data_IF_879163850263
#
_entry.id   IF_879163850263
#
_cell.length_a   1.000
_cell.length_b   1.000
_cell.length_c   1.000
_cell.angle_alpha   90.00
_cell.angle_beta   90.00
_cell.angle_gamma   90.00
#
_symmetry.space_group_name_H-M   'P 1'
#
loop_
_entity.id
_entity.type
_entity.pdbx_description
1 polymer ?
#
# COMPACT_ATOMS: atom_id res chain seq x y z
N UNK A 1 -31.31 33.61 -31.17
CA UNK A 1 -30.48 32.53 -30.42
C UNK A 1 -29.28 32.69 -30.17
N UNK A 2 -28.59 33.04 -29.55
CA UNK A 2 -27.10 32.78 -29.56
C UNK A 2 -26.20 31.22 -28.87
N UNK A 3 -25.54 30.83 -29.79
CA UNK A 3 -25.18 29.47 -30.04
C UNK A 3 -24.09 29.55 -28.73
N UNK A 4 -23.92 29.29 -27.43
CA UNK A 4 -23.11 29.28 -26.43
C UNK A 4 -21.95 28.53 -26.87
N UNK A 5 -20.87 29.07 -27.60
CA UNK A 5 -20.06 28.94 -28.59
C UNK A 5 -18.73 27.77 -27.20
N UNK A 6 -19.13 27.17 -26.11
CA UNK A 6 -17.94 26.53 -25.51
C UNK A 6 -18.28 25.27 -24.92
N UNK A 7 -19.11 24.14 -25.17
CA UNK A 7 -19.08 23.28 -24.74
C UNK A 7 -18.09 22.03 -25.18
N UNK A 8 -17.81 21.70 -23.98
CA UNK A 8 -15.88 20.91 -24.13
C UNK A 8 -16.34 19.81 -24.57
N UNK A 9 -15.89 18.81 -25.55
CA UNK A 9 -16.18 17.85 -26.54
C UNK A 9 -15.00 17.32 -26.19
N UNK A 10 -15.43 16.01 -26.33
CA UNK A 10 -14.28 14.62 -26.45
C UNK A 10 -13.97 14.15 -28.14
N UNK A 11 -12.96 14.79 -28.83
CA UNK A 11 -12.89 14.54 -30.31
C UNK A 11 -12.53 12.94 -30.59
N UNK A 12 -11.64 12.66 -29.74
CA UNK A 12 -10.90 11.08 -29.54
C UNK A 12 -10.53 10.47 -27.93
N UNK A 13 -10.62 9.13 -27.97
CA UNK A 13 -10.16 8.16 -26.61
C UNK A 13 -8.98 7.90 -26.98
N UNK A 14 -8.26 9.05 -25.55
CA UNK A 14 -6.76 8.33 -26.01
C UNK A 14 -6.21 7.37 -24.71
N UNK A 15 -5.65 5.81 -25.52
CA UNK A 15 -5.32 4.71 -25.12
C UNK A 15 -4.89 4.85 -23.56
N UNK A 16 -5.49 3.64 -22.83
CA UNK A 16 -4.94 3.72 -21.62
C UNK A 16 -3.65 3.42 -21.43
N UNK A 17 -2.71 3.24 -22.34
CA UNK A 17 -1.33 2.71 -22.48
C UNK A 17 -0.51 3.74 -22.73
N UNK A 18 -0.90 4.67 -23.54
CA UNK A 18 -0.37 6.22 -23.68
C UNK A 18 -0.36 7.15 -22.33
N UNK A 19 -1.57 6.82 -21.86
CA UNK A 19 -1.54 7.95 -20.83
C UNK A 19 -0.88 7.13 -19.75
N UNK A 20 -0.14 6.28 -19.36
CA UNK A 20 0.43 5.06 -18.73
C UNK A 20 1.96 5.23 -18.66
N UNK A 21 2.22 5.52 -20.52
CA UNK A 21 3.46 5.87 -21.10
C UNK A 21 4.17 6.89 -20.86
N UNK A 22 3.13 7.75 -20.65
CA UNK A 22 3.68 9.41 -20.50
C UNK A 22 3.96 9.89 -19.14
N UNK A 23 3.58 8.71 -18.53
CA UNK A 23 3.86 9.28 -16.54
C UNK A 23 5.54 8.51 -16.70
N UNK A 24 6.22 8.03 -17.41
CA UNK A 24 7.53 7.12 -17.61
C UNK A 24 8.61 8.78 -17.84
N UNK A 25 7.87 9.44 -18.81
CA UNK A 25 8.82 10.50 -19.41
C UNK A 25 8.52 11.81 -18.84
N UNK A 26 7.73 12.20 -17.96
CA UNK A 26 6.98 13.37 -17.74
C UNK A 26 7.33 13.29 -16.54
N UNK A 27 6.84 12.54 -15.62
CA UNK A 27 7.27 12.99 -13.79
C UNK A 27 7.93 11.87 -13.38
N UNK A 28 8.82 12.69 -12.71
CA UNK A 28 9.51 12.29 -11.97
C UNK A 28 9.28 12.17 -10.26
N UNK A 29 9.79 11.27 -9.74
CA UNK A 29 9.53 10.91 -7.99
C UNK A 29 9.93 11.99 -7.14
N UNK A 30 8.89 12.35 -5.84
CA UNK A 30 9.10 13.49 -5.02
C UNK A 30 10.67 13.34 -4.19
N UNK A 31 11.60 14.42 -4.12
CA UNK A 31 12.23 14.40 -3.19
C UNK A 31 12.03 13.58 -1.80
N UNK A 32 13.42 12.67 -1.34
CA UNK A 32 12.71 11.76 0.13
C UNK A 32 13.17 12.80 1.10
N UNK A 33 12.65 12.22 2.25
CA UNK A 33 12.58 13.09 3.20
C UNK A 33 12.21 12.15 4.51
N UNK A 34 13.33 12.79 5.47
CA UNK A 34 13.15 11.61 6.76
C UNK A 34 11.61 11.74 7.74
N UNK A 35 11.56 11.06 7.86
CA UNK A 35 10.21 10.72 8.85
C UNK A 35 9.84 9.74 9.89
N UNK A 36 9.02 10.07 10.86
CA UNK A 36 9.18 9.38 12.27
C UNK A 36 8.01 8.17 11.59
N UNK A 37 8.38 6.94 11.98
CA UNK A 37 7.97 5.52 11.40
C UNK A 37 6.21 5.73 11.61
N UNK A 38 6.04 6.18 12.86
CA UNK A 38 4.58 6.28 13.15
C UNK A 38 3.90 6.82 11.86
N UNK A 39 4.23 8.09 11.17
CA UNK A 39 3.89 8.51 10.31
C UNK A 39 3.94 8.03 8.57
N UNK A 40 4.65 7.13 8.37
CA UNK A 40 5.44 6.23 7.70
C UNK A 40 4.28 5.81 6.51
N UNK A 41 3.12 5.08 7.07
CA UNK A 41 2.32 3.81 6.48
C UNK A 41 1.59 4.11 5.44
N UNK A 42 2.01 3.12 4.61
CA UNK A 42 1.77 3.40 2.70
C UNK A 42 2.59 4.27 2.33
N UNK A 43 3.42 4.74 2.57
CA UNK A 43 4.45 5.17 1.85
C UNK A 43 5.54 4.49 1.43
N UNK A 44 6.30 4.90 0.11
CA UNK A 44 7.36 4.32 -0.16
C UNK A 44 8.94 4.73 0.32
N UNK A 45 9.93 3.67 0.21
CA UNK A 45 11.03 3.90 1.16
C UNK A 45 11.63 4.53 0.05
N UNK A 46 12.67 5.56 0.24
CA UNK A 46 13.50 6.04 -0.85
C UNK A 46 15.38 5.38 -0.36
N UNK A 47 15.51 4.87 0.76
CA UNK A 47 16.51 4.10 1.21
C UNK A 47 15.94 2.83 2.31
N UNK A 48 17.20 1.77 1.59
CA UNK A 48 16.90 0.45 2.32
C UNK A 48 17.02 0.71 3.78
N UNK A 49 16.28 0.42 5.00
CA UNK A 49 16.39 0.16 6.16
C UNK A 49 17.00 -1.22 6.53
N UNK A 50 18.49 -0.24 7.24
CA UNK A 50 19.46 -1.08 7.65
C UNK A 50 19.06 -1.31 9.37
N UNK A 51 18.90 -2.27 9.97
CA UNK A 51 18.61 -2.49 11.65
C UNK A 51 19.94 -2.88 12.10
N UNK A 52 20.09 -1.93 13.14
CA UNK A 52 21.15 -2.49 14.19
C UNK A 52 21.29 -3.63 14.41
N UNK A 53 22.37 -4.16 15.31
CA UNK A 53 22.18 -6.04 15.87
C UNK A 53 21.63 -5.74 16.65
N UNK A 54 20.51 -7.11 16.43
CA UNK A 54 19.35 -7.05 17.45
C UNK A 54 19.00 -8.19 17.94
N UNK A 55 19.29 -9.11 19.08
CA UNK A 55 19.66 -7.83 19.93
C UNK A 55 20.66 -7.85 20.09
N UNK A 56 21.33 -6.78 20.62
CA UNK A 56 22.94 -6.45 20.93
C UNK A 56 23.68 -7.18 21.27
N UNK A 57 23.04 -8.23 22.23
CA UNK A 57 23.72 -9.50 23.18
C UNK A 57 22.88 -10.62 23.42
N UNK A 58 23.20 -11.80 23.30
CA UNK A 58 22.13 -12.80 23.83
C UNK A 58 21.29 -12.77 24.61
N UNK A 59 20.34 -12.85 24.49
CA UNK A 59 19.07 -12.99 25.47
C UNK A 59 18.31 -14.45 25.84
N UNK A 60 17.34 -14.40 26.86
CA UNK A 60 16.71 -15.40 27.38
C UNK A 60 15.52 -15.07 26.39
N UNK A 61 15.11 -16.71 25.88
CA UNK A 61 13.79 -16.63 24.85
C UNK A 61 12.63 -16.99 26.19
N UNK A 62 13.32 -17.79 27.07
CA UNK A 62 12.16 -18.28 28.09
C UNK A 62 13.14 -18.33 29.76
N UNK A 63 12.04 -18.18 30.85
CA UNK A 63 12.24 -17.82 32.09
C UNK A 63 13.15 -19.58 32.82
N UNK A 64 14.08 -18.88 33.35
CA UNK A 64 14.85 -20.21 33.93
C UNK A 64 16.12 -19.64 34.93
N UNK A 65 17.16 -21.11 34.43
CA UNK A 65 18.82 -20.33 34.73
C UNK A 65 19.90 -20.58 33.39
N UNK A 66 20.61 -19.49 33.28
CA UNK A 66 21.46 -19.41 32.15
C UNK A 66 22.33 -20.39 32.96
N UNK A 67 23.03 -21.27 32.12
CA UNK A 67 24.16 -22.07 32.62
C UNK A 67 25.38 -22.47 30.97
N UNK A 68 26.06 -22.88 31.44
CA UNK A 68 26.86 -23.60 30.78
C UNK A 68 26.68 -24.90 30.51
N UNK A 69 25.95 -24.95 29.12
CA UNK A 69 25.61 -26.45 28.32
C UNK A 69 26.29 -27.38 29.03
N UNK A 70 27.55 -27.29 28.55
CA UNK A 70 28.36 -28.72 29.41
C UNK A 70 28.91 -28.79 30.36
N UNK A 71 28.26 -27.66 31.27
CA UNK A 71 28.44 -28.22 32.78
C UNK A 71 27.42 -29.30 33.44
N UNK A 72 26.36 -29.08 32.76
CA UNK A 72 25.03 -30.61 32.75
C UNK A 72 25.10 -31.16 32.38
N UNK A 73 25.85 -30.91 30.80
CA UNK A 73 25.45 -32.26 29.98
C UNK A 73 25.12 -33.58 30.18
N UNK A 74 25.59 -34.29 31.35
CA UNK A 74 25.09 -35.37 32.35
C UNK A 74 23.58 -35.27 33.15
N UNK A 75 23.15 -34.19 32.76
CA UNK A 75 21.95 -34.28 33.88
C UNK A 75 20.69 -34.79 33.91
N UNK A 76 20.09 -35.54 34.46
CA UNK A 76 18.89 -36.31 34.38
C UNK A 76 18.32 -36.48 35.78
N UNK A 77 16.93 -37.12 35.19
CA UNK A 77 16.18 -36.66 36.97
C UNK A 77 16.44 -37.92 37.89
N UNK A 78 17.80 -39.25 37.55
CA UNK A 78 18.59 -40.01 38.35
C UNK A 78 19.68 -39.58 38.91
N UNK A 79 20.06 -38.46 37.72
CA UNK A 79 21.92 -37.96 38.26
C UNK A 79 21.75 -36.78 37.96
N UNK A 80 20.53 -35.62 39.17
CA UNK A 80 21.19 -34.76 39.15
C UNK A 80 22.01 -33.57 39.15
N UNK A 81 22.83 -32.31 38.34
CA UNK A 81 23.95 -32.25 38.39
C UNK A 81 23.69 -30.86 39.19
N UNK A 82 24.54 -30.35 39.67
CA UNK A 82 24.75 -28.64 40.76
C UNK A 82 24.96 -28.12 39.45
N UNK A 83 23.89 -26.72 39.68
CA UNK A 83 24.22 -25.86 38.58
C UNK A 83 26.34 -24.91 39.21
N UNK A 84 26.65 -24.81 38.11
CA UNK A 84 27.80 -24.36 38.35
C UNK A 84 27.71 -22.90 38.69
N UNK A 85 28.98 -21.97 39.39
CA UNK A 85 29.05 -20.39 39.89
C UNK A 85 28.36 -19.39 38.92
N UNK A 86 28.61 -19.93 37.19
CA UNK A 86 28.34 -18.95 36.68
C UNK A 86 26.71 -19.35 36.23
N UNK A 87 26.23 -20.08 36.93
CA UNK A 87 24.17 -20.04 36.48
C UNK A 87 23.77 -19.24 37.34
N UNK A 88 23.06 -18.56 36.94
CA UNK A 88 22.49 -17.69 37.44
C UNK A 88 20.50 -17.69 36.93
N UNK A 89 19.54 -17.06 37.76
CA UNK A 89 18.05 -17.26 37.21
C UNK A 89 18.08 -15.88 36.11
N UNK A 90 17.30 -15.74 34.80
CA UNK A 90 17.23 -14.95 34.26
C UNK A 90 15.62 -14.98 33.71
N UNK A 91 15.06 -14.02 33.35
CA UNK A 91 13.44 -14.03 33.16
C UNK A 91 13.71 -13.97 31.75
N UNK A 92 12.38 -13.98 30.90
CA UNK A 92 12.13 -13.96 29.10
C UNK A 92 12.68 -12.34 28.90
N UNK A 93 13.79 -12.01 27.88
CA UNK A 93 14.18 -11.08 27.08
C UNK A 93 15.66 -10.44 27.80
N UNK A 94 15.82 -11.27 29.22
CA UNK A 94 17.14 -10.91 30.37
C UNK A 94 18.53 -11.49 29.52
N UNK A 95 19.49 -10.60 29.18
CA UNK A 95 20.91 -10.15 28.83
C UNK A 95 21.41 -12.02 29.50
N UNK A 96 21.99 -13.01 28.91
CA UNK A 96 22.96 -13.86 29.42
C UNK A 96 24.27 -13.46 29.55
N UNK A 97 24.24 -13.92 31.27
CA UNK A 97 25.58 -13.72 31.69
C UNK A 97 26.88 -14.21 31.21
N UNK A 98 27.78 -13.76 31.20
CA UNK A 98 29.05 -14.27 30.61
C UNK A 98 29.47 -15.90 31.20
N UNK A 99 29.81 -16.31 30.27
CA UNK A 99 30.02 -17.34 30.53
C UNK A 99 28.95 -19.02 30.52
N UNK A 100 28.10 -18.52 30.34
CA UNK A 100 26.55 -18.87 29.98
C UNK A 100 26.15 -18.93 28.10
N UNK A 101 25.56 -20.58 27.93
CA UNK A 101 25.24 -20.44 26.55
C UNK A 101 24.09 -21.30 26.30
N UNK A 102 23.50 -21.58 27.25
CA UNK A 102 21.65 -22.24 27.34
C UNK A 102 21.15 -21.72 28.46
N UNK A 103 19.49 -22.08 28.30
CA UNK A 103 18.90 -21.89 29.63
C UNK A 103 18.32 -23.27 30.26
N UNK A 104 18.47 -23.17 31.19
CA UNK A 104 17.42 -24.76 31.66
C UNK A 104 16.11 -24.13 32.41
N UNK A 105 15.17 -24.48 32.06
CA UNK A 105 13.90 -23.81 32.35
C UNK A 105 13.48 -24.77 33.58
N UNK A 106 12.45 -23.52 34.53
CA UNK A 106 12.44 -23.88 35.75
C UNK A 106 11.71 -25.05 36.20
N UNK A 107 11.38 -26.28 35.29
CA UNK A 107 10.88 -27.00 35.80
C UNK A 107 11.68 -28.44 35.11
N UNK A 108 12.63 -28.18 35.02
CA UNK A 108 14.08 -28.87 34.88
C UNK A 108 14.94 -28.86 35.85
N UNK A 109 14.23 -27.82 37.00
CA UNK A 109 15.70 -27.19 37.94
C UNK A 109 14.79 -28.11 39.46
N UNK A 110 15.60 -28.72 39.99
CA UNK A 110 15.43 -29.32 41.37
C UNK A 110 15.90 -28.11 42.75
N UNK A 111 15.22 -28.10 44.03
CA UNK A 111 16.15 -27.21 45.14
C UNK A 111 16.54 -28.28 46.04
N UNK A 112 17.28 -28.25 46.24
CA UNK A 112 17.77 -29.30 47.32
C UNK A 112 18.43 -28.32 48.25
N UNK A 113 18.09 -27.48 49.47
CA UNK A 113 18.11 -26.90 50.49
C UNK A 113 18.46 -25.54 49.50
N UNK A 114 19.56 -25.16 50.10
CA UNK A 114 19.96 -23.67 49.24
C UNK A 114 20.59 -24.10 47.63
N UNK A 115 20.58 -25.22 46.82
CA UNK A 115 21.57 -25.24 46.21
C UNK A 115 20.61 -26.03 44.83
N UNK A 116 20.35 -25.53 43.59
CA UNK A 116 19.70 -25.67 42.73
C UNK A 116 20.36 -26.55 41.74
N UNK A 117 20.16 -27.60 41.30
CA UNK A 117 20.74 -28.69 40.22
C UNK A 117 19.73 -29.22 39.08
N UNK A 118 20.07 -29.14 38.45
CA UNK A 118 19.54 -29.27 36.90
C UNK A 118 18.95 -31.12 37.44
N UNK A 119 17.71 -31.19 36.15
CA UNK A 119 17.21 -32.60 35.97
C UNK A 119 16.82 -33.18 34.75
N UNK A 120 17.62 -32.23 33.78
CA UNK A 120 17.65 -32.28 32.31
C UNK A 120 18.66 -31.72 31.81
N UNK A 121 19.12 -32.21 30.85
CA UNK A 121 20.40 -31.56 30.32
C UNK A 121 19.79 -30.40 28.85
N UNK A 122 20.16 -29.62 28.60
CA UNK A 122 20.20 -28.28 27.70
C UNK A 122 21.03 -28.46 26.53
N UNK A 123 20.97 -27.89 25.17
CA UNK A 123 22.10 -27.96 23.83
C UNK A 123 22.64 -26.80 24.16
N UNK A 124 23.61 -26.25 23.76
CA UNK A 124 24.25 -24.98 23.45
C UNK A 124 23.37 -24.44 22.47
N UNK A 125 22.92 -23.04 23.03
CA UNK A 125 22.20 -21.88 22.42
C UNK A 125 20.68 -22.19 22.25
N UNK A 126 20.14 -23.70 23.24
CA UNK A 126 18.87 -23.57 23.71
C UNK A 126 18.13 -22.81 24.82
N UNK A 127 17.07 -21.87 24.31
CA UNK A 127 16.37 -21.05 24.99
C UNK A 127 17.26 -19.66 24.94
N UNK A 128 17.91 -19.73 23.73
CA UNK A 128 18.68 -18.18 24.07
C UNK A 128 18.40 -17.78 22.24
N UNK A 129 18.19 -16.24 22.72
CA UNK A 129 18.30 -15.71 21.27
C UNK A 129 19.97 -15.07 20.78
N UNK A 130 20.58 -15.41 20.36
CA UNK A 130 21.84 -14.85 19.99
C UNK A 130 22.11 -13.17 19.88
N UNK A 131 22.88 -12.79 19.64
CA UNK A 131 22.73 -11.48 19.14
C UNK A 131 23.09 -10.96 17.67
N UNK A 132 22.12 -10.79 17.44
CA UNK A 132 21.46 -10.21 16.12
C UNK A 132 20.65 -11.10 15.40
N UNK A 133 19.74 -11.68 16.54
CA UNK A 133 19.01 -13.22 15.89
C UNK A 133 17.87 -12.73 15.21
N UNK A 134 17.40 -11.53 15.73
CA UNK A 134 16.05 -11.16 15.30
C UNK A 134 16.37 -10.16 13.99
N UNK A 135 17.46 -9.40 14.07
CA UNK A 135 17.58 -8.50 13.04
C UNK A 135 19.24 -8.29 12.91
N UNK A 136 19.89 -8.13 11.78
CA UNK A 136 21.58 -8.14 11.52
C UNK A 136 21.74 -6.79 10.88
N UNK A 137 22.71 -6.21 10.71
CA UNK A 137 23.01 -5.01 9.88
C UNK A 137 23.53 -5.29 8.26
N UNK A 138 23.64 -7.06 8.04
CA UNK A 138 23.69 -7.37 6.79
C UNK A 138 22.50 -7.65 6.48
N UNK A 139 21.70 -7.10 6.63
CA UNK A 139 20.50 -7.74 6.06
C UNK A 139 19.22 -6.89 6.09
N UNK A 140 19.04 -5.95 5.01
CA UNK A 140 18.00 -4.99 4.94
C UNK A 140 16.27 -5.46 5.55
N UNK A 141 15.76 -5.00 6.62
CA UNK A 141 14.58 -5.15 7.49
C UNK A 141 13.65 -4.87 5.66
N UNK A 142 13.81 -4.04 5.81
CA UNK A 142 13.27 -3.36 3.85
C UNK A 142 13.62 -2.31 3.10
N UNK A 143 13.44 -3.03 1.60
CA UNK A 143 14.62 -2.27 0.57
C UNK A 143 14.01 -0.90 -0.07
N UNK A 144 14.48 -0.24 -0.33
CA UNK A 144 14.34 1.05 -1.34
C UNK A 144 13.08 0.19 -2.38
N UNK A 145 12.02 1.29 -2.52
CA UNK A 145 11.39 1.24 -3.43
C UNK A 145 9.84 0.20 -2.62
N UNK A 146 9.83 -0.48 -1.81
CA UNK A 146 9.06 -1.09 -1.17
C UNK A 146 8.28 -0.11 -0.40
N UNK A 147 6.72 -0.23 -0.53
CA UNK A 147 5.74 0.02 0.60
C UNK A 147 5.81 -0.21 1.83
N UNK A 148 5.91 0.97 3.03
CA UNK A 148 5.67 0.72 4.31
C UNK A 148 4.17 0.00 4.89
N UNK A 149 4.04 -1.50 5.06
CA UNK A 149 2.77 -1.57 5.62
C UNK A 149 2.64 -1.84 6.91
N UNK A 150 1.42 -1.62 8.26
CA UNK A 150 1.03 -1.72 9.57
C UNK A 150 2.27 -2.94 10.28
N UNK A 151 2.46 -4.17 9.69
CA UNK A 151 3.73 -4.83 10.51
C UNK A 151 4.66 -4.57 10.53
N UNK A 152 5.25 -2.99 9.74
CA UNK A 152 6.84 -2.93 9.47
C UNK A 152 6.93 -1.81 10.37
N UNK A 153 5.54 -0.92 10.74
CA UNK A 153 5.42 -0.09 11.97
C UNK A 153 5.59 -0.61 13.36
N UNK A 154 5.16 -1.94 13.44
CA UNK A 154 5.44 -2.87 14.82
C UNK A 154 6.68 -3.17 14.87
N UNK A 155 7.02 -3.70 13.82
CA UNK A 155 8.59 -4.44 14.08
C UNK A 155 9.76 -3.56 13.94
N UNK A 156 9.76 -2.51 13.36
CA UNK A 156 10.71 -1.75 13.44
C UNK A 156 11.38 -0.80 14.76
N UNK A 157 10.29 -0.61 15.00
CA UNK A 157 10.80 -0.10 16.77
C UNK A 157 11.51 -0.68 17.74
N UNK A 158 10.84 -2.32 17.50
CA UNK A 158 11.29 -3.39 18.34
C UNK A 158 12.66 -3.87 18.18
N UNK A 159 13.48 -3.04 16.31
CA UNK A 159 15.20 -3.05 16.26
C UNK A 159 15.44 -1.90 16.26
N UNK A 160 14.69 -0.72 17.27
CA UNK A 160 15.34 0.66 17.49
C UNK A 160 15.40 1.92 16.65
N UNK A 161 14.26 1.48 15.48
CA UNK A 161 14.17 2.13 14.25
C UNK A 161 13.12 3.21 14.39
N UNK A 162 13.44 4.44 14.43
CA UNK A 162 12.44 5.96 14.59
C UNK A 162 12.26 6.07 13.95
N UNK A 163 13.14 6.28 12.85
CA UNK A 163 12.94 6.94 11.43
C UNK A 163 13.21 6.08 10.35
N UNK A 164 12.41 6.53 9.07
CA UNK A 164 13.09 6.35 7.73
C UNK A 164 12.94 7.29 6.96
N UNK A 165 13.59 6.77 5.96
CA UNK A 165 13.50 7.91 4.40
C UNK A 165 12.61 7.00 3.39
N UNK A 166 11.52 8.48 3.39
CA UNK A 166 9.93 8.09 2.26
C UNK A 166 10.23 9.02 1.20
N UNK A 167 9.52 8.44 -0.11
CA UNK A 167 9.01 9.33 -0.72
C UNK A 167 7.09 9.58 -0.16
N UNK A 168 6.69 10.79 -0.14
CA UNK A 168 5.00 10.83 0.12
C UNK A 168 4.99 12.13 -0.76
N UNK A 169 4.20 11.66 -1.64
CA UNK A 169 3.43 12.62 -2.71
C UNK A 169 2.61 13.68 -2.01
N UNK A 170 2.70 15.02 -1.96
CA UNK A 170 1.68 16.06 -1.52
C UNK A 170 0.63 15.91 -2.58
N UNK A 171 -1.01 15.42 -2.92
CA UNK A 171 -1.66 15.22 -3.50
C UNK A 171 -2.54 16.42 -3.32
N UNK A 172 -3.03 17.37 -3.95
CA UNK A 172 -4.26 17.86 -3.94
C UNK A 172 -5.89 17.74 -4.73
N UNK A 173 -6.78 17.39 -3.52
CA UNK A 173 -7.88 17.31 -4.20
C UNK A 173 -9.00 18.70 -4.20
N UNK A 174 -9.53 18.58 -5.45
CA UNK A 174 -10.53 20.11 -5.64
C UNK A 174 -11.30 19.78 -6.38
N UNK A 175 -12.58 20.21 -6.40
CA UNK A 175 -13.66 20.14 -6.62
C UNK A 175 -13.82 21.15 -8.38
N UNK A 176 -14.00 20.11 -9.22
CA UNK A 176 -14.31 21.17 -10.44
C UNK A 176 -15.33 21.50 -10.88
N UNK A 177 -16.15 21.42 -10.49
CA UNK A 177 -17.65 22.03 -10.50
C UNK A 177 -18.32 22.68 -9.15
N UNK A 178 -19.17 23.56 -9.20
CA UNK A 178 -20.03 24.12 -7.87
C UNK A 178 -21.02 23.37 -7.45
N UNK A 179 -21.18 21.87 -8.02
CA UNK A 179 -22.16 21.41 -7.61
C UNK A 179 -22.41 19.92 -6.77
N UNK A 180 -22.73 20.45 -5.56
CA UNK A 180 -22.88 19.60 -4.34
C UNK A 180 -23.94 18.70 -4.17
N UNK A 181 -23.35 17.31 -4.60
CA UNK A 181 -24.16 16.32 -4.69
C UNK A 181 -23.80 15.30 -3.54
N UNK A 182 -24.25 14.50 -3.15
CA UNK A 182 -23.83 13.08 -2.03
C UNK A 182 -23.28 12.45 -3.00
N UNK A 183 -23.18 12.11 -4.43
CA UNK A 183 -22.22 11.05 -5.03
C UNK A 183 -20.95 12.12 -5.25
N UNK A 184 -21.01 13.21 -5.51
CA UNK A 184 -19.84 13.86 -5.75
C UNK A 184 -18.95 14.10 -4.77
N UNK A 185 -19.46 14.55 -3.45
CA UNK A 185 -18.87 14.10 -1.96
C UNK A 185 -18.50 12.34 -2.05
N UNK A 186 -19.02 11.82 -2.16
CA UNK A 186 -18.62 10.25 -1.99
C UNK A 186 -17.36 10.02 -2.60
N UNK A 187 -17.29 10.34 -4.21
CA UNK A 187 -16.46 10.00 -5.15
C UNK A 187 -14.56 11.06 -4.45
N UNK A 188 -15.21 12.15 -3.85
CA UNK A 188 -14.04 13.35 -3.50
C UNK A 188 -13.70 12.28 -2.09
N UNK A 189 -14.39 11.77 -1.12
CA UNK A 189 -14.37 11.34 0.32
C UNK A 189 -13.20 9.89 -0.34
N UNK A 190 -13.91 9.11 -1.17
CA UNK A 190 -12.88 7.83 -1.68
C UNK A 190 -11.80 8.08 -2.40
N UNK A 191 -11.58 9.16 -3.12
CA UNK A 191 -9.91 9.40 -3.43
C UNK A 191 -9.49 9.97 -2.45
N UNK A 192 -10.00 10.80 -1.94
CA UNK A 192 -8.56 11.32 -0.32
C UNK A 192 -8.46 9.87 0.47
N UNK A 193 -9.26 8.93 0.78
CA UNK A 193 -9.07 7.50 1.48
C UNK A 193 -8.29 6.94 0.38
N UNK A 194 -8.03 6.70 -0.43
CA UNK A 194 -6.96 5.90 -1.46
C UNK A 194 -5.89 6.57 -1.80
N UNK A 195 -6.15 7.73 -1.70
CA UNK A 195 -4.35 8.17 -1.68
C UNK A 195 -4.15 8.27 -0.41
N UNK A 196 -4.64 8.92 0.69
CA UNK A 196 -3.71 8.43 2.03
C UNK A 196 -3.08 6.89 2.10
N UNK A 197 -4.05 6.14 2.02
CA UNK A 197 -3.47 4.86 1.80
C UNK A 197 -2.88 4.51 0.93
N UNK A 198 -2.22 4.98 -0.25
CA UNK A 198 -1.39 4.82 -1.41
C UNK A 198 0.07 5.72 -0.37
N UNK A 199 -0.41 6.31 0.28
CA UNK A 199 1.03 6.66 1.01
C UNK A 199 1.49 8.73 0.70
N UNK A 200 -0.11 9.24 0.33
CA UNK A 200 0.25 10.58 -0.30
C UNK A 200 -0.37 11.23 1.13
N UNK A 201 0.32 12.44 1.55
CA UNK A 201 0.01 13.68 2.05
C UNK A 201 -1.29 14.47 1.22
N UNK A 202 -2.25 14.41 1.76
CA UNK A 202 -3.69 15.31 1.00
C UNK A 202 -4.08 16.05 1.28
N UNK A 203 -4.02 17.20 0.90
CA UNK A 203 -4.93 18.23 1.30
C UNK A 203 -6.53 18.39 0.59
N UNK A 204 -6.95 19.11 0.20
CA UNK A 204 -8.28 20.03 -0.38
C UNK A 204 -7.96 21.04 -0.16
N UNK A 205 -8.84 21.40 -1.54
CA UNK A 205 -8.78 22.87 -1.84
C UNK A 205 -9.88 23.42 -2.50
N UNK A 206 -10.61 24.39 -2.41
CA UNK A 206 -11.88 25.02 -2.30
C UNK A 206 -12.61 25.26 -3.57
N UNK A 207 -11.77 24.97 -4.64
CA UNK A 207 -11.58 25.31 -6.12
C UNK A 207 -10.82 24.76 -7.17
N UNK A 208 -11.09 23.73 -8.25
CA UNK A 208 -10.22 23.73 -9.14
C UNK A 208 -9.27 25.40 -8.99
N UNK A 209 -9.79 26.04 -9.19
CA UNK A 209 -9.33 27.05 -10.14
C UNK A 209 -7.97 27.67 -9.05
N UNK A 210 -8.30 27.43 -7.87
CA UNK A 210 -7.01 27.84 -6.44
C UNK A 210 -6.26 26.64 -6.79
N UNK A 211 -6.83 25.38 -6.52
CA UNK A 211 -5.94 24.37 -6.75
C UNK A 211 -4.25 24.35 -8.26
N UNK A 212 -5.00 24.63 -9.32
CA UNK A 212 -4.19 24.97 -10.18
C UNK A 212 -3.41 26.29 -10.14
N UNK A 213 -3.56 27.46 -9.15
CA UNK A 213 -2.48 28.11 -9.57
C UNK A 213 -2.10 27.84 -8.05
N UNK A 214 -1.99 27.30 -7.15
CA UNK A 214 -1.05 26.99 -5.71
C UNK A 214 0.01 25.83 -6.32
N UNK A 215 1.22 26.18 -5.77
CA UNK A 215 2.29 25.19 -6.19
C UNK A 215 2.53 24.58 -4.78
N UNK A 216 1.93 24.35 -4.05
CA UNK A 216 2.09 23.53 -2.94
C UNK A 216 2.17 22.35 -3.15
N UNK A 217 1.51 21.38 -3.80
CA UNK A 217 1.28 19.89 -4.08
C UNK A 217 2.39 19.76 -5.40
N UNK A 218 2.30 18.18 -5.10
CA UNK A 218 2.81 17.46 -6.19
C UNK A 218 2.20 17.03 -7.57
N UNK A 219 1.03 16.67 -7.07
CA UNK A 219 0.02 16.51 -8.51
C UNK A 219 -1.29 16.88 -7.63
N UNK A 220 -2.20 17.07 -9.38
CA UNK A 220 -3.75 17.88 -8.50
C UNK A 220 -4.80 16.53 -8.87
N UNK A 221 -5.86 16.39 -8.20
CA UNK A 221 -6.97 15.80 -8.52
C UNK A 221 -8.23 16.83 -8.92
N UNK A 222 -8.21 16.57 -10.07
CA UNK A 222 -10.09 17.79 -9.94
C UNK A 222 -11.36 16.59 -10.02
N UNK A 223 -12.18 16.84 -9.16
CA UNK A 223 -12.90 15.95 -9.17
C UNK A 223 -14.42 16.49 -10.09
N UNK A 224 -15.29 16.23 -11.38
CA UNK A 224 -15.77 16.71 -11.72
C UNK A 224 -15.37 17.39 -13.00
N UNK A 225 -16.89 18.38 -13.85
CA UNK A 225 -16.86 18.57 -14.61
C UNK A 225 -15.91 18.32 -15.77
N UNK A 226 -15.82 17.40 -16.39
CA UNK A 226 -15.19 16.48 -17.04
C UNK A 226 -16.00 15.98 -18.79
N UNK A 227 -17.56 16.21 -18.40
CA UNK A 227 -17.86 15.96 -19.41
C UNK A 227 -18.73 16.70 -19.94
N UNK A 228 -19.35 16.79 -21.34
CA UNK A 228 -20.29 17.97 -22.56
C UNK A 228 -21.47 18.65 -21.44
N UNK A 229 -21.67 18.31 -20.22
CA UNK A 229 -22.20 19.21 -19.59
C UNK A 229 -22.57 20.98 -19.98
N UNK A 230 -23.63 21.31 -19.70
CA UNK A 230 -23.59 23.24 -19.40
C UNK A 230 -22.49 23.74 -18.51
N UNK A 231 -22.21 22.93 -17.09
CA UNK A 231 -21.57 23.23 -16.18
C UNK A 231 -20.16 22.90 -16.16
N UNK A 232 -19.99 22.06 -16.77
CA UNK A 232 -18.54 21.30 -17.35
C UNK A 232 -17.37 22.31 -17.92
N UNK A 233 -16.64 22.44 -17.05
CA UNK A 233 -15.22 23.31 -17.51
C UNK A 233 -14.21 22.88 -17.31
N UNK A 234 -13.86 22.19 -16.00
CA UNK A 234 -12.29 21.60 -15.45
C UNK A 234 -11.76 21.28 -16.61
N UNK A 235 -11.81 20.72 -17.78
CA UNK A 235 -11.16 21.12 -19.19
C UNK A 235 -10.29 22.20 -19.73
N UNK A 236 -11.40 23.15 -19.74
CA UNK A 236 -11.18 24.88 -20.58
C UNK A 236 -10.59 25.13 -19.38
N UNK A 237 -10.96 25.36 -17.95
CA UNK A 237 -9.61 25.80 -17.11
C UNK A 237 -8.72 25.51 -17.05
N UNK A 238 -7.80 24.01 -17.02
CA UNK A 238 -7.15 23.60 -16.78
C UNK A 238 -5.94 23.97 -18.37
N UNK A 239 -6.98 23.98 -19.37
CA UNK A 239 -6.41 24.66 -20.87
C UNK A 239 -5.99 26.02 -20.37
N UNK A 240 -6.84 26.90 -19.84
CA UNK A 240 -6.48 28.15 -19.63
C UNK A 240 -4.82 28.17 -18.74
N UNK A 241 -4.54 27.68 -17.88
CA UNK A 241 -3.30 27.95 -16.78
C UNK A 241 -2.94 26.64 -17.06
N UNK A 242 -2.56 25.80 -17.93
CA UNK A 242 -1.25 24.95 -18.52
C UNK A 242 -1.55 24.06 -19.97
N UNK A 243 -1.60 23.11 -19.87
CA UNK A 243 -1.66 22.32 -20.99
C UNK A 243 -2.79 20.90 -20.98
N UNK A 244 -3.23 20.84 -21.39
CA UNK A 244 -4.35 19.26 -21.77
C UNK A 244 -3.33 18.26 -22.28
N UNK A 245 -2.90 17.27 -22.22
CA UNK A 245 -2.85 16.17 -22.93
C UNK A 245 -3.59 15.37 -23.44
N UNK A 246 -4.53 14.74 -22.85
CA UNK A 246 -5.50 14.12 -23.42
C UNK A 246 -6.72 14.60 -22.87
N UNK A 247 -7.97 14.48 -22.95
CA UNK A 247 -9.41 14.78 -22.63
C UNK A 247 -10.31 13.17 -23.78
N UNK A 248 -10.61 12.38 -22.92
CA UNK A 248 -11.27 11.32 -23.09
C UNK A 248 -10.26 10.30 -23.05
N UNK A 249 -10.05 9.21 -22.60
CA UNK A 249 -9.31 8.48 -21.96
C UNK A 249 -10.24 7.26 -22.15
N UNK A 250 -9.71 6.12 -22.87
CA UNK A 250 -10.68 4.40 -23.49
C UNK A 250 -10.05 3.49 -22.23
N UNK A 251 -11.14 4.09 -21.37
CA UNK A 251 -11.33 3.29 -20.23
C UNK A 251 -12.94 3.15 -19.81
N UNK A 252 -13.31 2.53 -18.88
CA UNK A 252 -14.93 2.27 -18.81
C UNK A 252 -15.09 1.60 -17.55
N UNK A 253 -16.04 2.39 -16.19
CA UNK A 253 -16.69 3.56 -16.32
C UNK A 253 -15.39 4.77 -17.02
N UNK A 254 -15.56 6.03 -17.00
CA UNK A 254 -14.42 6.98 -16.86
C UNK A 254 -13.96 7.90 -18.01
N UNK A 255 -14.11 7.35 -19.41
CA UNK A 255 -14.16 7.60 -20.43
C UNK A 255 -13.92 9.39 -20.97
N UNK A 256 -14.70 10.22 -20.04
CA UNK A 256 -14.58 11.46 -20.17
C UNK A 256 -13.56 12.47 -19.06
N UNK A 257 -12.31 11.63 -18.65
CA UNK A 257 -10.89 11.80 -17.82
C UNK A 257 -10.63 12.40 -18.43
N UNK A 258 -9.52 13.78 -18.17
CA UNK A 258 -8.81 14.26 -18.80
C UNK A 258 -7.02 14.18 -18.06
N UNK A 259 -6.16 14.55 -18.91
CA UNK A 259 -4.47 14.58 -18.16
C UNK A 259 -4.16 15.83 -18.96
N UNK A 260 -3.74 16.39 -17.70
CA UNK A 260 -2.77 17.61 -18.12
C UNK A 260 -1.62 17.75 -17.19
N UNK A 261 -0.87 19.09 -17.75
CA UNK A 261 -0.03 19.33 -16.69
C UNK A 261 0.31 21.08 -16.69
N UNK A 262 0.51 21.62 -14.97
CA UNK A 262 0.66 22.93 -14.66
C UNK A 262 2.24 23.40 -14.40
N UNK A 263 2.85 23.45 -15.35
CA UNK A 263 3.97 23.13 -15.34
C UNK A 263 4.78 21.98 -15.53
N UNK A 264 5.72 21.30 -14.72
CA UNK A 264 5.86 19.93 -14.60
C UNK A 264 5.02 19.04 -14.05
N UNK A 265 3.74 19.84 -13.19
CA UNK A 265 3.08 19.35 -12.21
C UNK A 265 1.67 18.76 -12.85
N UNK A 266 1.58 17.43 -13.02
CA UNK A 266 0.28 16.78 -13.09
C UNK A 266 -1.09 17.05 -12.62
N UNK A 267 -2.30 17.29 -13.73
CA UNK A 267 -3.43 17.41 -13.29
C UNK A 267 -3.89 16.30 -14.23
N UNK A 268 -4.69 15.02 -12.78
CA UNK A 268 -5.82 14.77 -13.34
C UNK A 268 -7.44 14.76 -13.31
N UNK A 269 -7.83 15.06 -14.34
CA UNK A 269 -9.32 15.06 -13.81
C UNK A 269 -10.18 13.84 -14.24
N UNK A 270 -11.22 13.93 -13.27
CA UNK A 270 -11.87 12.57 -13.09
C UNK A 270 -13.17 12.78 -12.93
N UNK A 271 -13.96 11.92 -13.88
CA UNK A 271 -15.83 12.50 -13.72
C UNK A 271 -15.98 12.33 -12.38
N UNK A 272 -17.57 12.98 -12.08
CA UNK A 272 -17.93 13.27 -10.38
C UNK A 272 -19.16 12.39 -10.49
N UNK A 273 -19.13 11.33 -11.34
CA UNK A 273 -19.32 10.07 -10.70
C UNK A 273 -19.10 8.54 -9.72
N UNK A 274 -19.31 8.42 -9.02
CA UNK A 274 -18.03 7.79 -7.99
C UNK A 274 -17.72 6.60 -8.57
N UNK A 275 -18.35 5.62 -9.31
CA UNK A 275 -17.95 4.51 -10.37
C UNK A 275 -16.77 4.92 -11.35
N UNK A 276 -17.03 6.01 -12.04
CA UNK A 276 -15.72 6.54 -12.91
C UNK A 276 -14.92 7.22 -11.86
N UNK A 277 -15.21 7.64 -11.05
CA UNK A 277 -13.88 8.26 -10.19
C UNK A 277 -13.12 7.42 -9.54
N UNK A 278 -13.82 6.32 -9.63
CA UNK A 278 -12.84 5.22 -8.67
C UNK A 278 -11.80 4.20 -9.66
N UNK A 279 -12.97 4.04 -11.53
CA UNK A 279 -12.21 3.45 -12.18
C UNK A 279 -10.89 4.25 -12.80
N UNK A 280 -10.97 5.67 -12.93
CA UNK A 280 -9.88 6.63 -13.27
C UNK A 280 -8.72 6.25 -12.06
N UNK A 281 -9.39 6.48 -10.93
CA UNK A 281 -8.21 6.01 -9.92
C UNK A 281 -7.54 4.93 -10.12
N UNK A 282 -8.38 3.40 -10.08
CA UNK A 282 -7.41 2.25 -10.03
C UNK A 282 -6.33 2.04 -11.24
N UNK A 283 -7.19 2.96 -12.73
CA UNK A 283 -5.92 2.77 -14.12
C UNK A 283 -5.34 3.68 -14.08
N UNK A 284 -5.26 4.91 -13.47
CA UNK A 284 -4.73 6.22 -13.76
C UNK A 284 -4.08 6.80 -12.61
N UNK A 285 -4.72 6.92 -11.90
CA UNK A 285 -4.78 7.78 -10.39
C UNK A 285 -3.24 7.10 -9.39
N UNK A 286 -3.91 5.53 -9.07
CA UNK A 286 -2.71 4.67 -8.44
C UNK A 286 -1.13 4.99 -9.25
N UNK A 287 -1.48 5.12 -10.74
CA UNK A 287 0.16 4.62 -10.91
C UNK A 287 0.82 6.24 -11.15
N UNK A 288 0.09 7.05 -11.46
CA UNK A 288 0.58 8.30 -11.38
C UNK A 288 1.16 8.82 -9.83
N UNK A 289 0.64 8.41 -8.61
CA UNK A 289 1.03 8.26 -7.04
C UNK A 289 2.29 7.39 -7.06
N UNK A 290 1.80 6.23 -7.69
CA UNK A 290 3.36 5.18 -7.30
C UNK A 290 4.48 5.69 -8.11
N UNK A 291 4.33 6.45 -9.24
CA UNK A 291 5.64 7.13 -9.79
C UNK A 291 5.96 8.20 -9.12
N UNK A 292 5.10 9.03 -8.74
CA UNK A 292 5.63 10.12 -7.93
C UNK A 292 6.77 9.75 -6.38
N UNK A 293 6.12 8.55 -6.08
CA UNK A 293 6.56 7.66 -4.86
C UNK A 293 7.95 7.29 -5.34
N UNK A 294 8.19 7.06 -6.31
CA UNK A 294 9.44 6.54 -6.84
C UNK A 294 9.22 4.70 -6.91
N UNK A 295 8.10 4.23 -6.64
CA UNK A 295 7.43 2.48 -6.38
C UNK A 295 6.63 2.05 -7.65
N UNK A 296 6.01 1.24 -7.69
CA UNK A 296 5.30 0.57 -8.84
C UNK A 296 4.07 0.43 -7.92
N UNK A 297 3.09 0.37 -9.16
CA UNK A 297 1.68 -0.27 -8.22
C UNK A 297 1.76 -1.86 -8.41
N UNK A 298 1.90 -2.21 -7.37
CA UNK A 298 1.52 -4.06 -6.69
C UNK A 298 0.21 -4.53 -7.07
N UNK A 299 -0.04 -5.53 -7.51
CA UNK A 299 -1.19 -6.23 -7.22
C UNK A 299 -1.05 -7.52 -6.91
N UNK A 300 -1.98 -8.24 -6.39
CA UNK A 300 -1.92 -8.92 -5.86
C UNK A 300 -3.19 -10.12 -6.18
N UNK A 301 -3.25 -9.92 -7.31
CA UNK A 301 -5.18 -10.54 -7.55
C UNK A 301 -5.02 -11.88 -7.24
N UNK A 302 -6.58 -12.33 -6.58
CA UNK A 302 -6.70 -14.12 -6.64
C UNK A 302 -7.20 -14.33 -8.12
N UNK A 303 -6.79 -15.33 -8.20
CA UNK A 303 -7.06 -15.99 -9.45
C UNK A 303 -8.25 -17.30 -9.22
N UNK A 304 -9.39 -16.52 -10.17
CA UNK A 304 -10.72 -17.34 -10.01
C UNK A 304 -11.50 -17.37 -11.35
N UNK A 305 -12.43 -18.94 -11.50
CA UNK A 305 -13.24 -18.39 -12.57
C UNK A 305 -14.87 -17.52 -12.72
N UNK A 306 -14.55 -17.19 -14.06
CA UNK A 306 -15.90 -16.18 -14.07
C UNK A 306 -16.93 -16.96 -14.03
N UNK A 307 -18.07 -17.02 -13.19
CA UNK A 307 -19.16 -17.20 -13.28
C UNK A 307 -20.51 -17.58 -14.52
N UNK A 308 -20.25 -16.16 -15.19
CA UNK A 308 -21.13 -15.77 -16.41
C UNK A 308 -20.24 -15.03 -17.22
N UNK A 309 -20.39 -14.81 -18.60
CA UNK A 309 -19.92 -14.36 -19.62
C UNK A 309 -19.78 -13.10 -19.10
N UNK A 310 -18.35 -12.24 -19.45
CA UNK A 310 -18.37 -10.54 -19.19
C UNK A 310 -18.11 -9.79 -21.01
N UNK A 311 -19.02 -9.13 -21.24
CA UNK A 311 -18.63 -8.74 -22.96
C UNK A 311 -18.23 -7.04 -22.91
N UNK A 312 -17.18 -6.71 -23.47
CA UNK A 312 -16.34 -5.37 -23.56
C UNK A 312 -16.67 -4.94 -24.88
N UNK A 313 -16.01 -4.11 -25.12
CA UNK A 313 -16.15 -3.36 -26.44
C UNK A 313 -14.31 -3.18 -26.53
N UNK A 314 -14.18 -3.70 -27.72
CA UNK A 314 -12.73 -4.05 -28.28
C UNK A 314 -12.32 -2.10 -28.44
N UNK A 315 -10.77 -2.10 -27.55
CA UNK A 315 -10.42 -0.13 -27.77
C UNK A 315 -10.54 0.69 -26.42
N UNK A 316 -11.35 -0.45 -25.39
CA UNK A 316 -11.73 -0.10 -24.32
C UNK A 316 -11.42 -0.96 -22.74
N UNK A 317 -10.40 0.13 -22.17
CA UNK A 317 -10.12 -1.10 -20.64
C UNK A 317 -11.06 -1.02 -19.84
N UNK A 318 -11.50 -1.92 -19.43
CA UNK A 318 -13.16 -2.04 -18.26
C UNK A 318 -12.55 -2.30 -17.01
N UNK A 319 -13.22 -2.22 -16.20
CA UNK A 319 -13.72 -2.26 -14.79
C UNK A 319 -14.39 -2.94 -14.48
N UNK A 320 -14.81 -4.32 -14.02
CA UNK A 320 -16.08 -5.09 -13.67
C UNK A 320 -15.98 -5.18 -12.17
N UNK A 321 -16.61 -4.97 -11.20
CA UNK A 321 -16.99 -5.13 -10.15
C UNK A 321 -17.21 -6.57 -9.59
N UNK A 322 -16.86 -7.32 -9.32
CA UNK A 322 -16.89 -9.08 -8.91
C UNK A 322 -17.49 -9.40 -7.42
N UNK A 323 -18.34 -10.13 -7.39
CA UNK A 323 -18.68 -11.02 -5.97
C UNK A 323 -18.29 -12.10 -6.03
N UNK A 324 -17.33 -12.67 -4.85
CA UNK A 324 -16.23 -14.13 -4.79
C UNK A 324 -17.22 -15.10 -4.00
N UNK A 325 -17.06 -16.18 -4.06
CA UNK A 325 -17.78 -17.04 -3.58
C UNK A 325 -17.24 -18.92 -4.22
N UNK A 326 -17.38 -19.68 -3.10
CA UNK A 326 -16.97 -20.89 -3.86
C UNK A 326 -15.93 -21.33 -5.26
N UNK A 327 -14.51 -20.10 -5.08
CA UNK A 327 -13.61 -20.52 -5.92
C UNK A 327 -14.16 -19.68 -7.08
N UNK A 328 -15.30 -18.93 -7.72
CA UNK A 328 -15.57 -18.31 -8.83
C UNK A 328 -16.17 -17.01 -8.39
N UNK A 329 -15.71 -16.04 -9.46
CA UNK A 329 -15.66 -14.69 -9.51
C UNK A 329 -17.40 -14.20 -10.10
N UNK A 330 -18.35 -13.63 -9.46
CA UNK A 330 -19.54 -13.44 -10.28
C UNK A 330 -19.87 -12.01 -10.63
N UNK A 331 -19.88 -11.54 -12.03
CA UNK A 331 -19.79 -9.83 -12.57
C UNK A 331 -21.10 -9.20 -12.01
N UNK A 332 -21.50 -8.36 -11.39
CA UNK A 332 -21.75 -7.48 -10.84
C UNK A 332 -22.18 -6.56 -11.77
N UNK A 333 -22.29 -5.89 -12.52
CA UNK A 333 -22.40 -5.02 -13.55
C UNK A 333 -20.87 -5.10 -14.74
N UNK A 334 -21.01 -4.30 -15.63
CA UNK A 334 -20.40 -3.38 -16.63
C UNK A 334 -20.90 -2.20 -17.38
N UNK A 335 -19.55 -1.40 -18.03
CA UNK A 335 -20.00 0.06 -18.57
C UNK A 335 -20.70 1.14 -17.28
N UNK A 336 -21.59 0.82 -16.40
CA UNK A 336 -21.94 1.52 -15.15
C UNK A 336 -21.97 0.56 -13.57
N UNK A 337 -21.38 1.14 -12.49
CA UNK A 337 -20.80 0.36 -11.60
C UNK A 337 -22.29 0.99 -10.83
N UNK A 338 -23.10 0.45 -10.39
CA UNK A 338 -24.44 1.10 -9.48
C UNK A 338 -23.89 0.85 -8.15
N UNK A 339 -24.61 1.65 -7.35
CA UNK A 339 -24.27 1.61 -5.83
C UNK A 339 -24.59 0.21 -5.32
N UNK A 340 -25.01 -0.21 -5.79
CA UNK A 340 -25.41 -1.46 -5.49
C UNK A 340 -24.32 -2.80 -5.83
N UNK A 341 -23.85 -2.28 -7.33
CA UNK A 341 -22.46 -3.58 -7.02
C UNK A 341 -21.31 -2.97 -6.62
N UNK A 342 -21.23 -1.67 -6.03
CA UNK A 342 -20.24 -1.41 -5.24
C UNK A 342 -19.88 -2.02 -4.10
N UNK A 343 -21.02 -2.07 -3.61
CA UNK A 343 -21.41 -2.19 -2.22
C UNK A 343 -21.29 -3.63 -1.74
N UNK A 344 -22.27 -4.46 -2.61
CA UNK A 344 -21.81 -5.82 -2.44
C UNK A 344 -20.67 -7.27 -3.79
N UNK A 345 -19.74 -6.17 -3.92
CA UNK A 345 -18.36 -6.10 -4.72
C UNK A 345 -17.51 -6.74 -3.70
N UNK A 346 -16.94 -8.05 -3.82
CA UNK A 346 -15.67 -8.27 -2.70
C UNK A 346 -14.23 -7.90 -3.73
N UNK A 347 -14.34 -7.23 -4.94
CA UNK A 347 -13.03 -6.86 -5.97
C UNK A 347 -13.84 -6.59 -7.25
N UNK A 348 -12.24 -6.50 -8.26
CA UNK A 348 -12.72 -6.16 -9.37
C UNK A 348 -12.23 -6.96 -10.42
N UNK A 349 -12.01 -6.93 -11.98
CA UNK A 349 -11.38 -7.68 -12.64
C UNK A 349 -11.45 -6.97 -13.73
N UNK A 350 -10.27 -6.98 -14.27
CA UNK A 350 -10.00 -6.06 -15.67
C UNK A 350 -10.02 -6.81 -17.23
N UNK A 351 -10.95 -5.83 -17.69
CA UNK A 351 -11.00 -6.50 -19.45
C UNK A 351 -9.96 -5.55 -20.14
N UNK A 352 -9.11 -6.24 -20.53
CA UNK A 352 -8.10 -5.28 -21.72
C UNK A 352 -8.66 -4.85 -22.96
N UNK A 353 -8.52 -3.75 -22.98
CA UNK A 353 -8.91 -3.04 -24.52
C UNK A 353 -9.16 -4.03 -25.91
N UNK A 354 -7.58 -4.77 -26.04
CA UNK A 354 -7.87 -6.14 -27.06
C UNK A 354 -8.52 -7.20 -26.77
N UNK A 355 -9.88 -7.34 -25.99
CA UNK A 355 -10.46 -8.05 -25.49
C UNK A 355 -11.73 -7.34 -25.47
N UNK A 356 -12.98 -8.56 -26.20
CA UNK A 356 -14.37 -8.48 -26.35
C UNK A 356 -14.76 -8.64 -25.11
N UNK A 357 -14.05 -9.74 -23.77
CA UNK A 357 -14.76 -9.60 -22.76
C UNK A 357 -13.99 -11.59 -22.01
N UNK A 358 -14.94 -11.65 -21.67
CA UNK A 358 -14.51 -13.40 -21.15
C UNK A 358 -15.48 -14.05 -21.00
N UNK A 359 -15.35 -15.42 -21.74
CA UNK A 359 -16.31 -16.71 -21.61
C UNK A 359 -16.72 -16.89 -20.00
N UNK A 360 -17.47 -17.38 -19.35
CA UNK A 360 -18.19 -18.29 -18.34
C UNK A 360 -17.05 -19.51 -18.55
N UNK A 361 -16.35 -19.27 -17.03
CA UNK A 361 -15.41 -20.07 -16.64
C UNK A 361 -14.25 -20.02 -17.22
N UNK A 362 -13.88 -18.84 -17.86
CA UNK A 362 -12.46 -18.73 -18.11
C UNK A 362 -11.88 -18.02 -16.44
N UNK A 363 -10.64 -18.09 -16.35
CA UNK A 363 -9.58 -17.46 -15.74
C UNK A 363 -9.64 -16.31 -15.54
N UNK A 364 -9.87 -15.33 -14.41
CA UNK A 364 -9.72 -14.38 -14.05
C UNK A 364 -8.71 -13.59 -13.07
N UNK A 365 -8.06 -12.65 -12.64
CA UNK A 365 -7.31 -11.93 -12.07
C UNK A 365 -8.18 -11.10 -11.11
N UNK A 366 -8.60 -11.75 -10.48
CA UNK A 366 -9.36 -10.84 -9.43
C UNK A 366 -8.75 -10.14 -8.23
N UNK A 367 -8.80 -8.21 -8.48
CA UNK A 367 -8.02 -7.37 -7.44
C UNK A 367 -8.94 -6.82 -6.58
N UNK A 368 -8.39 -6.74 -5.50
CA UNK A 368 -8.95 -6.25 -4.28
C UNK A 368 -9.17 -4.30 -4.40
N UNK A 369 -10.75 -4.27 -3.91
CA UNK A 369 -10.63 -2.65 -3.65
C UNK A 369 -9.39 -1.67 -2.78
N UNK A 370 -9.30 -1.00 -3.44
CA UNK A 370 -8.12 -0.10 -2.09
C UNK A 370 -8.70 0.27 -0.89
#
# INVERSE_FOLDING_TARGET
MTIETSVQRIARLTPLEAILASFQSRIAAVMPRRTPLSQALGAVLAADVQPPECPPRPIALRDGFAVAAAEIAGAGPYAPMPLGLTACRVDVGGALPSGTDAIVPLDAISLRGDRAEAVATVAPGEGVLAAGGDAAPATALRRVGERLRALDLAAMPAAGIAEVTIRSPRLALARATAARTPVLNAAQVTLSRCAVKAGCAVSEASSLAEALSEGQCDALIGIGGTGSGRRDDAVQELARRGRVEAHGIAICPGETAALGFVGERPVLLVPGRLDAALAVWLLIGRHLVAKLAGGKVEDMPTILSLRRKVTSTIGMTEVIPVRCSGGMAEPLGSEYLSLTALTRSDGWILVPAESEGFAAGSEVAVNQWP
#
